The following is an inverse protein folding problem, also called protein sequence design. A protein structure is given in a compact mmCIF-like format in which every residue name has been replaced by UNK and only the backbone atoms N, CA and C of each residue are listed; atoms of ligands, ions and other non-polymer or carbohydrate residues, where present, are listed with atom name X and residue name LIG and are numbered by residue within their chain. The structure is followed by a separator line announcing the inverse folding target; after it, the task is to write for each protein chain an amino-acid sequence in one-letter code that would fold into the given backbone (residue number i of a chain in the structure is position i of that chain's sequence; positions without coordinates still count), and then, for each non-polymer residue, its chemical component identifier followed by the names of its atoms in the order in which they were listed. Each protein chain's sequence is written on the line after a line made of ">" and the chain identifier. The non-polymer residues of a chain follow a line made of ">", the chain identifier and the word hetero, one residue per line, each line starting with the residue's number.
data_IF_905368384110
#
_entry.id   IF_905368384110
#
_cell.length_a   1.000
_cell.length_b   1.000
_cell.length_c   1.000
_cell.angle_alpha   90.00
_cell.angle_beta   90.00
_cell.angle_gamma   90.00
#
_symmetry.space_group_name_H-M   'P 1'
#
loop_
_entity.id
_entity.type
_entity.pdbx_description
1 polymer ?
#
# COMPACT_ATOMS: atom_id res chain seq x y z
N UNK A 1 4.88 4.31 -27.21
CA UNK A 1 3.62 3.36 -26.93
C UNK A 1 3.46 3.70 -24.96
N UNK A 2 2.38 4.41 -24.92
CA UNK A 2 2.18 4.06 -23.01
C UNK A 2 2.44 2.98 -22.76
N UNK A 3 3.51 2.42 -21.60
CA UNK A 3 3.25 0.99 -21.65
C UNK A 3 1.78 0.80 -20.60
N UNK A 4 1.36 -0.31 -20.96
CA UNK A 4 0.21 -0.80 -20.04
C UNK A 4 0.50 -0.69 -18.42
N UNK A 5 2.20 -1.28 -17.92
CA UNK A 5 2.36 -1.17 -16.95
C UNK A 5 2.29 0.57 -16.16
N UNK A 6 2.68 1.41 -17.34
CA UNK A 6 2.93 2.76 -16.50
C UNK A 6 1.40 3.52 -16.24
N UNK A 7 0.87 3.21 -17.46
CA UNK A 7 -0.59 3.86 -17.44
C UNK A 7 -1.59 3.47 -15.54
N UNK A 8 -1.27 1.74 -15.29
CA UNK A 8 -2.07 1.49 -14.15
C UNK A 8 -1.46 1.23 -13.25
N UNK A 9 -0.08 1.45 -13.19
CA UNK A 9 0.86 1.59 -12.13
C UNK A 9 0.81 1.23 -10.77
N UNK A 10 0.87 0.34 -9.99
CA UNK A 10 0.20 -0.13 -8.89
C UNK A 10 -1.40 -0.01 -8.34
N UNK A 11 -2.00 -0.34 -9.52
CA UNK A 11 -3.63 -0.91 -9.51
C UNK A 11 -3.23 -2.80 -9.54
N UNK A 12 -3.97 -2.89 -8.64
CA UNK A 12 -4.06 -4.94 -8.32
C UNK A 12 -4.30 -5.93 -10.62
N UNK A 13 -3.21 -6.22 -10.62
CA UNK A 13 -3.35 -6.58 -12.56
C UNK A 13 -4.95 -7.35 -12.60
N UNK A 14 -5.44 -7.90 -11.46
CA UNK A 14 -6.53 -8.79 -12.08
C UNK A 14 -7.79 -6.99 -12.06
N UNK A 15 -7.99 -6.32 -11.95
CA UNK A 15 -8.64 -4.78 -11.43
C UNK A 15 -8.73 -4.46 -13.13
N UNK A 16 -7.28 -4.27 -13.39
CA UNK A 16 -7.02 -4.27 -15.13
C UNK A 16 -7.56 -5.29 -15.98
N UNK A 17 -7.55 -6.40 -15.84
CA UNK A 17 -8.00 -7.31 -16.06
C UNK A 17 -9.29 -7.40 -16.67
N UNK A 18 -10.28 -7.31 -15.80
CA UNK A 18 -11.78 -7.08 -15.69
C UNK A 18 -12.11 -5.69 -16.27
N UNK A 19 -11.30 -4.70 -16.30
CA UNK A 19 -11.59 -3.71 -16.85
C UNK A 19 -11.85 -4.13 -18.13
N UNK A 20 -10.22 -4.32 -18.93
CA UNK A 20 -10.06 -4.84 -20.18
C UNK A 20 -10.82 -5.52 -20.84
N UNK A 21 -11.72 -6.61 -20.68
CA UNK A 21 -12.32 -7.50 -20.87
C UNK A 21 -14.00 -6.69 -21.15
N UNK A 22 -14.33 -6.14 -19.86
CA UNK A 22 -15.65 -5.29 -20.45
C UNK A 22 -15.27 -4.00 -21.01
N UNK A 23 -14.05 -3.48 -21.65
CA UNK A 23 -13.75 -2.86 -22.45
C UNK A 23 -14.17 -3.30 -24.16
N UNK A 24 -14.02 -4.60 -23.82
CA UNK A 24 -14.06 -5.46 -25.26
C UNK A 24 -15.03 -6.43 -25.27
N UNK A 25 -15.81 -5.81 -24.46
CA UNK A 25 -17.12 -7.03 -24.34
C UNK A 25 -17.06 -8.24 -24.17
N UNK A 26 -15.70 -8.68 -23.57
CA UNK A 26 -15.44 -10.21 -23.57
C UNK A 26 -16.32 -10.65 -22.21
N UNK A 27 -16.53 -12.21 -21.63
CA UNK A 27 -17.08 -12.32 -21.11
C UNK A 27 -16.09 -13.00 -19.93
N UNK A 28 -15.64 -12.91 -19.10
CA UNK A 28 -14.62 -13.26 -18.10
C UNK A 28 -14.61 -15.26 -18.63
N UNK A 29 -16.01 -15.32 -18.14
CA UNK A 29 -15.58 -17.24 -18.31
C UNK A 29 -15.35 -17.75 -19.59
N UNK A 30 -16.04 -17.79 -20.75
CA UNK A 30 -15.50 -17.65 -21.91
C UNK A 30 -13.79 -17.50 -22.27
N UNK A 31 -13.40 -16.04 -22.01
CA UNK A 31 -12.24 -15.52 -21.83
C UNK A 31 -11.14 -16.46 -20.61
N UNK A 32 -11.38 -17.01 -19.53
CA UNK A 32 -10.50 -17.97 -19.16
C UNK A 32 -10.73 -19.28 -19.74
N UNK A 33 -11.65 -20.07 -20.34
CA UNK A 33 -11.45 -21.02 -20.56
C UNK A 33 -10.59 -20.98 -22.50
N UNK A 34 -10.82 -19.99 -23.19
CA UNK A 34 -9.76 -19.57 -24.45
C UNK A 34 -8.20 -19.35 -23.87
N UNK A 35 -7.78 -19.39 -22.88
CA UNK A 35 -6.98 -19.19 -22.12
C UNK A 35 -6.48 -20.59 -21.94
N UNK A 36 -7.02 -21.48 -21.59
CA UNK A 36 -6.64 -22.53 -21.23
C UNK A 36 -6.78 -22.51 -19.18
N UNK A 37 -7.30 -21.89 -18.52
CA UNK A 37 -7.81 -20.90 -17.19
C UNK A 37 -8.72 -21.76 -16.99
N UNK A 38 -8.93 -21.99 -15.64
CA UNK A 38 -10.75 -22.23 -14.72
C UNK A 38 -11.12 -21.15 -14.55
N UNK A 39 -12.47 -20.62 -14.53
CA UNK A 39 -13.08 -19.65 -14.60
C UNK A 39 -13.19 -19.07 -13.02
N UNK A 40 -12.76 -20.20 -12.07
CA UNK A 40 -12.73 -19.83 -10.59
C UNK A 40 -11.42 -18.91 -10.31
N UNK A 41 -10.64 -19.72 -11.00
CA UNK A 41 -8.77 -18.78 -11.15
C UNK A 41 -8.67 -17.20 -11.43
N UNK A 42 -9.35 -17.58 -12.71
CA UNK A 42 -9.94 -15.98 -13.27
C UNK A 42 -10.71 -14.93 -12.27
N UNK A 43 -11.67 -15.41 -11.79
CA UNK A 43 -12.82 -14.60 -10.72
C UNK A 43 -11.54 -14.64 -9.41
N UNK A 44 -11.17 -15.24 -9.15
CA UNK A 44 -9.69 -14.57 -7.61
C UNK A 44 -9.71 -13.76 -8.19
N UNK A 45 -8.36 -13.85 -9.50
CA UNK A 45 -7.64 -12.91 -9.48
C UNK A 45 -8.33 -11.38 -9.79
N UNK A 46 -9.61 -11.52 -10.73
CA UNK A 46 -10.38 -10.13 -10.84
C UNK A 46 -10.86 -9.65 -9.81
N UNK A 47 -11.03 -10.67 -8.63
CA UNK A 47 -11.73 -10.56 -7.00
C UNK A 47 -10.19 -9.45 -6.32
N UNK A 48 -9.31 -9.74 -6.98
CA UNK A 48 -7.76 -9.16 -6.01
C UNK A 48 -7.52 -10.37 -5.08
N UNK A 49 -7.88 -11.35 -4.91
CA UNK A 49 -7.72 -12.49 -4.01
C UNK A 49 -6.73 -13.42 -4.19
N UNK A 50 -6.17 -13.33 -5.50
CA UNK A 50 -4.82 -13.77 -6.11
C UNK A 50 -4.17 -12.70 -7.01
N UNK A 51 -2.88 -12.61 -6.82
CA UNK A 51 -1.97 -11.85 -8.23
C UNK A 51 -1.99 -12.81 -9.11
N UNK A 52 -1.42 -12.18 -10.53
CA UNK A 52 -1.25 -13.41 -11.49
C UNK A 52 0.30 -13.76 -11.93
N UNK A 53 0.19 -15.01 -11.73
CA UNK A 53 2.00 -15.57 -12.41
C UNK A 53 2.18 -14.97 -13.84
N UNK A 54 3.21 -15.23 -14.02
CA UNK A 54 4.04 -14.54 -15.32
C UNK A 54 2.96 -15.52 -16.42
N UNK A 55 3.36 -17.22 -16.75
CA UNK A 55 2.90 -18.23 -17.25
C UNK A 55 1.48 -17.58 -17.73
N UNK A 56 0.55 -17.33 -17.11
CA UNK A 56 -0.69 -16.93 -16.92
C UNK A 56 -0.83 -15.10 -17.48
N UNK A 57 -0.21 -14.01 -17.13
CA UNK A 57 0.39 -12.88 -17.79
C UNK A 57 0.45 -13.38 -19.11
N UNK A 58 1.89 -13.82 -19.48
CA UNK A 58 1.63 -13.71 -21.23
C UNK A 58 0.26 -14.30 -21.96
N UNK A 59 -0.02 -15.40 -21.52
CA UNK A 59 -1.45 -16.29 -21.87
C UNK A 59 -2.17 -14.82 -22.02
N UNK A 60 -2.29 -14.05 -21.16
CA UNK A 60 -3.58 -13.12 -21.25
C UNK A 60 -3.03 -11.56 -22.58
N UNK A 61 -2.06 -11.63 -22.16
CA UNK A 61 -1.29 -10.43 -23.09
C UNK A 61 -1.51 -11.09 -24.73
N UNK A 62 -0.66 -12.36 -24.70
CA UNK A 62 -1.19 -12.98 -26.05
C UNK A 62 -2.52 -12.70 -26.73
N UNK A 63 -3.49 -13.62 -25.85
CA UNK A 63 -5.10 -13.39 -26.34
C UNK A 63 -5.59 -12.16 -26.11
N UNK A 64 -5.21 -10.90 -25.81
CA UNK A 64 -5.50 -9.65 -25.80
C UNK A 64 -5.18 -8.95 -26.74
N UNK A 65 -3.76 -9.35 -27.28
CA UNK A 65 -3.01 -8.92 -28.06
C UNK A 65 -2.16 -7.79 -27.48
N UNK A 66 -2.01 -7.93 -26.11
CA UNK A 66 -0.69 -6.68 -25.67
C UNK A 66 0.27 -6.88 -25.40
N UNK A 67 1.43 -6.15 -25.65
CA UNK A 67 2.40 -5.71 -25.02
C UNK A 67 3.33 -6.88 -24.29
N UNK A 68 4.08 -7.72 -25.05
CA UNK A 68 4.90 -8.71 -23.74
C UNK A 68 5.33 -8.21 -22.36
N UNK A 69 4.91 -8.76 -21.44
CA UNK A 69 5.47 -8.04 -20.08
C UNK A 69 4.44 -7.46 -19.27
N UNK A 70 3.06 -6.17 -20.13
CA UNK A 70 2.42 -5.47 -19.82
C UNK A 70 2.14 -5.88 -18.59
N UNK A 71 1.11 -7.32 -17.78
CA UNK A 71 0.34 -7.86 -16.75
C UNK A 71 1.78 -8.27 -15.75
N UNK A 72 2.66 -8.56 -16.19
CA UNK A 72 3.93 -8.78 -15.44
C UNK A 72 4.68 -7.71 -14.75
N UNK A 73 5.30 -6.83 -15.64
CA UNK A 73 5.46 -5.53 -14.97
C UNK A 73 3.95 -4.83 -13.87
N UNK A 74 3.22 -4.98 -14.16
CA UNK A 74 1.79 -4.90 -13.93
C UNK A 74 1.79 -5.16 -11.98
N UNK A 75 1.78 -6.19 -12.36
CA UNK A 75 2.05 -7.33 -10.94
C UNK A 75 3.18 -7.04 -10.21
N UNK A 76 4.61 -6.88 -11.16
CA UNK A 76 5.52 -5.78 -9.75
C UNK A 76 5.11 -5.08 -9.86
N UNK A 77 5.00 -3.62 -10.29
CA UNK A 77 4.51 -2.24 -9.36
C UNK A 77 3.56 -2.75 -8.48
N UNK A 78 2.59 -3.20 -8.43
CA UNK A 78 1.54 -3.60 -7.44
C UNK A 78 2.43 -4.85 -6.30
N UNK A 79 2.85 -5.68 -6.39
CA UNK A 79 3.56 -6.54 -5.18
C UNK A 79 4.54 -5.10 -4.36
N UNK A 80 5.57 -4.41 -5.09
CA UNK A 80 5.61 -3.09 -4.60
C UNK A 80 5.32 -2.15 -3.51
N UNK A 81 4.20 -1.69 -4.71
CA UNK A 81 3.28 -0.46 -3.56
C UNK A 81 2.44 -1.88 -2.23
N UNK A 82 2.02 -3.10 -2.51
CA UNK A 82 1.95 -3.77 -1.25
C UNK A 82 2.71 -3.79 -0.04
N UNK A 83 3.86 -4.12 -0.35
CA UNK A 83 5.55 -4.38 0.55
C UNK A 83 5.82 -2.45 1.12
N UNK A 84 5.99 -1.46 0.14
CA UNK A 84 5.64 -0.63 0.83
C UNK A 84 4.40 0.19 1.59
N UNK A 85 3.42 -0.37 1.54
CA UNK A 85 2.16 -0.06 2.50
C UNK A 85 2.52 -1.17 3.61
N UNK A 86 2.92 -2.50 3.73
CA UNK A 86 3.18 -3.56 4.70
C UNK A 86 4.20 -2.66 5.52
N UNK A 87 5.53 -2.23 4.85
CA UNK A 87 6.70 -1.31 5.65
C UNK A 87 6.19 -0.22 6.55
N UNK A 88 5.03 0.77 5.79
CA UNK A 88 4.06 1.97 5.85
C UNK A 88 3.39 1.51 7.88
N UNK A 89 2.99 0.39 7.48
CA UNK A 89 2.35 -0.59 8.75
C UNK A 89 2.91 -0.96 9.67
N UNK A 90 4.14 -1.62 9.68
CA UNK A 90 5.18 -1.84 10.54
C UNK A 90 5.75 -1.26 11.36
N UNK A 91 5.66 0.29 11.54
CA UNK A 91 5.59 1.24 12.28
C UNK A 91 4.74 2.21 13.02
N UNK A 92 3.16 1.65 13.04
CA UNK A 92 2.10 2.14 13.59
C UNK A 92 1.98 2.26 15.36
N UNK A 93 2.70 1.57 15.47
CA UNK A 93 2.45 2.05 17.61
C UNK A 93 4.22 2.29 17.86
N UNK A 94 4.44 3.27 18.55
CA UNK A 94 5.75 3.69 19.05
C UNK A 94 6.32 2.42 19.71
N UNK A 95 7.35 2.18 20.34
CA UNK A 95 7.84 0.94 21.43
C UNK A 95 7.16 1.74 22.34
N UNK A 96 6.29 0.92 23.35
CA UNK A 96 5.85 1.07 24.79
C UNK A 96 7.00 1.21 26.10
N UNK A 97 7.91 0.58 25.65
CA UNK A 97 9.36 0.65 26.43
C UNK A 97 9.90 1.87 26.68
N UNK A 98 9.78 2.64 25.68
CA UNK A 98 10.64 3.63 25.24
C UNK A 98 9.92 5.31 25.69
N UNK A 99 8.34 4.88 25.10
CA UNK A 99 7.55 6.04 25.87
C UNK A 99 7.03 6.08 27.08
N UNK A 100 7.18 6.92 27.81
CA UNK A 100 6.09 6.82 29.51
C UNK A 100 4.98 7.04 29.39
N UNK A 101 4.34 6.28 30.12
CA UNK A 101 2.89 6.48 29.97
C UNK A 101 2.29 7.76 30.72
N UNK A 102 3.11 8.43 31.51
CA UNK A 102 2.92 9.86 32.20
C UNK A 102 2.71 11.00 30.96
N UNK A 103 3.17 10.91 29.94
CA UNK A 103 3.05 11.89 29.16
C UNK A 103 1.77 11.79 28.60
N UNK A 104 1.04 10.71 28.37
CA UNK A 104 -0.61 10.59 27.90
C UNK A 104 -1.39 10.41 29.78
N UNK A 105 -1.08 11.66 30.14
CA UNK A 105 -2.01 11.23 31.25
C UNK A 105 -3.30 11.50 31.30
N UNK A 106 -3.84 12.04 30.41
CA UNK A 106 -5.26 12.63 29.88
C UNK A 106 -5.79 11.44 28.91
N UNK A 107 -4.91 10.60 28.29
CA UNK A 107 -5.01 9.83 27.24
C UNK A 107 -4.62 8.30 27.34
N UNK A 108 -5.31 7.21 27.54
CA UNK A 108 -4.86 5.70 27.10
C UNK A 108 -4.40 5.66 26.06
N UNK A 109 -2.85 5.10 26.52
CA UNK A 109 -1.58 5.18 25.21
C UNK A 109 -1.67 3.71 24.21
N UNK A 110 -2.91 3.15 25.01
CA UNK A 110 -2.62 1.85 24.37
C UNK A 110 -4.31 1.87 23.14
N UNK A 111 -4.99 2.53 23.09
CA UNK A 111 -5.99 3.63 22.53
C UNK A 111 -5.91 4.18 21.58
N UNK A 112 -4.58 4.80 21.27
CA UNK A 112 -4.50 6.42 20.48
C UNK A 112 -4.22 5.34 18.96
N UNK A 113 -4.85 6.13 18.40
CA UNK A 113 -4.74 5.83 16.74
C UNK A 113 -3.51 7.15 16.41
N UNK A 114 -2.11 6.05 16.39
CA UNK A 114 -1.52 6.90 16.14
C UNK A 114 -0.77 7.55 14.96
N UNK A 115 -1.62 6.84 13.86
CA UNK A 115 -1.87 7.29 12.47
C UNK A 115 -2.56 8.98 12.28
N UNK A 116 -3.79 8.45 12.86
CA UNK A 116 -4.78 9.76 12.84
C UNK A 116 -4.13 11.03 13.62
N UNK A 117 -3.71 10.88 14.95
CA UNK A 117 -3.47 11.63 16.03
C UNK A 117 -2.31 12.24 16.13
N UNK A 118 -1.64 11.82 15.22
CA UNK A 118 0.29 11.72 15.00
C UNK A 118 0.57 13.51 15.52
N UNK A 119 -0.09 14.62 14.91
CA UNK A 119 0.54 15.71 15.20
C UNK A 119 0.65 16.05 16.40
N UNK A 120 -0.36 15.65 17.02
CA UNK A 120 -0.85 15.69 18.62
C UNK A 120 0.45 14.80 19.60
N UNK A 121 0.43 13.53 19.20
CA UNK A 121 1.93 12.79 19.70
C UNK A 121 2.86 13.35 19.61
N UNK A 122 3.08 14.26 18.43
CA UNK A 122 4.99 14.47 18.24
C UNK A 122 5.10 15.97 18.38
N UNK A 123 4.09 16.67 19.03
CA UNK A 123 3.96 17.73 19.52
C UNK A 123 4.43 17.71 21.23
N UNK A 124 3.15 16.45 21.69
CA UNK A 124 3.23 16.22 23.18
C UNK A 124 5.29 15.71 22.85
N UNK A 125 5.64 14.86 22.23
CA UNK A 125 6.82 14.61 22.85
C UNK A 125 7.75 15.10 22.59
N UNK A 126 8.07 16.47 21.86
CA UNK A 126 8.53 17.60 21.79
C UNK A 126 9.10 18.00 22.57
N UNK A 127 7.39 18.63 23.16
CA UNK A 127 7.76 19.60 24.49
C UNK A 127 7.94 18.94 25.76
N UNK A 128 7.92 17.52 25.98
CA UNK A 128 7.68 16.98 27.38
C UNK A 128 8.64 15.66 27.69
N UNK A 129 8.84 15.06 26.11
CA UNK A 129 9.84 13.91 26.43
C UNK A 129 11.52 14.20 26.18
N UNK A 130 11.96 12.95 26.40
CA UNK A 130 13.41 12.96 26.40
C UNK A 130 13.80 12.81 24.95
N UNK A 131 15.38 12.62 25.24
CA UNK A 131 15.72 12.58 23.61
C UNK A 131 15.52 10.83 23.57
N UNK A 132 15.68 9.84 24.10
CA UNK A 132 14.78 8.45 23.45
C UNK A 132 13.98 8.26 22.69
N UNK A 133 12.58 9.13 23.95
CA UNK A 133 11.18 9.10 23.21
C UNK A 133 11.51 9.70 21.91
N UNK A 134 12.28 11.35 21.49
CA UNK A 134 11.90 12.41 20.37
C UNK A 134 12.67 11.34 19.25
N UNK A 135 14.01 10.27 19.80
CA UNK A 135 14.46 9.42 18.58
C UNK A 135 13.40 8.16 18.51
N UNK A 136 12.64 7.83 19.31
CA UNK A 136 11.19 6.89 18.61
C UNK A 136 10.12 7.45 18.08
N UNK A 137 9.87 8.63 18.50
CA UNK A 137 9.19 9.30 17.64
C UNK A 137 10.00 9.98 15.98
N UNK A 138 10.85 10.00 15.69
CA UNK A 138 11.69 10.39 15.02
C UNK A 138 11.72 9.04 13.98
N UNK A 139 12.14 7.67 14.17
CA UNK A 139 11.74 6.43 13.95
C UNK A 139 10.49 5.91 13.51
N UNK A 140 8.88 6.83 14.28
CA UNK A 140 7.58 6.43 13.93
C UNK A 140 7.28 7.04 12.72
N UNK A 141 7.56 8.51 12.73
CA UNK A 141 7.25 9.25 11.98
C UNK A 141 7.65 9.64 10.86
N UNK A 142 9.16 9.36 10.76
CA UNK A 142 10.17 9.50 9.73
C UNK A 142 10.43 11.56 10.41
N UNK A 143 12.00 12.06 9.77
CA UNK A 143 12.66 12.77 10.25
C UNK A 143 11.35 13.92 9.31
N UNK A 144 11.36 14.03 7.88
CA UNK A 144 10.22 14.98 7.33
C UNK A 144 9.11 15.44 8.29
N UNK A 145 8.28 14.67 8.58
CA UNK A 145 7.03 14.59 9.52
C UNK A 145 7.40 15.23 10.58
N UNK A 146 8.00 14.76 11.52
CA UNK A 146 8.37 15.58 12.70
C UNK A 146 9.00 16.86 12.66
N UNK A 147 9.61 17.50 11.90
CA UNK A 147 10.22 18.95 11.59
C UNK A 147 9.10 19.38 10.94
N UNK A 148 8.02 19.15 9.96
CA UNK A 148 7.29 19.68 9.76
C UNK A 148 6.19 20.14 11.14
N UNK A 149 5.65 19.64 11.99
CA UNK A 149 5.01 19.32 13.00
C UNK A 149 5.98 20.59 13.99
N UNK A 150 7.49 20.09 14.13
CA UNK A 150 7.87 21.75 14.70
C UNK A 150 8.20 22.58 14.44
N UNK A 151 8.29 23.19 13.06
CA UNK A 151 7.84 24.43 12.37
C UNK A 151 6.74 24.60 12.67
N UNK A 152 5.58 24.29 12.58
CA UNK A 152 4.49 24.91 13.20
C UNK A 152 3.61 25.09 14.35
N UNK A 153 4.94 24.35 15.49
CA UNK A 153 5.12 25.03 17.06
C UNK A 153 5.83 26.16 17.09
N UNK A 154 6.64 26.71 16.24
CA UNK A 154 6.94 28.35 16.39
C UNK A 154 6.68 29.09 15.55
N UNK A 155 5.76 28.80 14.84
CA UNK A 155 5.19 30.17 14.27
C UNK A 155 3.43 30.24 14.85
N UNK A 156 3.57 29.45 16.00
CA UNK A 156 2.41 30.00 16.98
C UNK A 156 2.91 31.09 18.03
#
# INVERSE_FOLDING_TARGET
>A
MISYAEKYKGIHPGKVLERELRKRSLKQRPFALSIGEHPQALNAITRGKRGINTALALKIEDKLGLEEGSFVLLQAFYEIRKEKKKEGTNSKTPDFSILRKSLFWDTDIENIDWKKRYKAVIRRILERGNDLEKREIIRLYGIKKVTSVANSIKEM
#
